data_IF_668311086086
#
_entry.id   IF_668311086086
#
_cell.length_a   1.000
_cell.length_b   1.000
_cell.length_c   1.000
_cell.angle_alpha   90.00
_cell.angle_beta   90.00
_cell.angle_gamma   90.00
#
_symmetry.space_group_name_H-M   'P 1'
#
loop_
_entity.id
_entity.type
_entity.pdbx_description
1 polymer ?
#
# COMPACT_ATOMS: atom_id res chain seq x y z
N UNK A 1 7.71 5.95 30.12
CA UNK A 1 6.49 5.60 29.59
C UNK A 1 5.43 6.96 29.89
N UNK A 2 4.99 6.75 30.98
CA UNK A 2 3.74 7.51 31.08
C UNK A 2 4.05 9.32 30.33
N UNK A 3 5.45 9.59 31.23
CA UNK A 3 6.10 11.09 31.12
C UNK A 3 6.45 11.52 29.26
N UNK A 4 7.32 9.71 28.49
CA UNK A 4 7.51 10.06 26.89
C UNK A 4 6.12 10.47 26.22
N UNK A 5 4.69 9.58 26.49
CA UNK A 5 3.68 10.24 26.17
C UNK A 5 3.19 11.32 25.97
N UNK A 6 3.71 11.70 27.16
CA UNK A 6 3.23 13.14 27.44
C UNK A 6 3.50 14.20 26.93
N UNK A 7 5.18 13.80 26.68
CA UNK A 7 6.18 15.21 26.29
C UNK A 7 5.97 15.21 24.75
N UNK A 8 5.58 13.67 24.13
CA UNK A 8 5.14 13.87 23.01
C UNK A 8 3.76 14.79 21.94
N UNK A 9 2.74 14.67 23.27
CA UNK A 9 1.40 15.45 22.96
C UNK A 9 1.53 16.69 22.98
N UNK A 10 2.61 17.35 23.99
CA UNK A 10 2.68 18.45 23.56
C UNK A 10 4.00 19.60 23.36
N UNK A 11 4.75 18.29 23.12
CA UNK A 11 6.22 19.48 22.12
C UNK A 11 5.52 19.74 20.55
N UNK A 12 5.34 21.09 20.61
CA UNK A 12 5.71 22.17 19.26
C UNK A 12 6.92 22.46 18.94
N UNK A 13 7.24 21.05 18.33
CA UNK A 13 8.75 21.40 17.58
C UNK A 13 9.31 20.49 16.30
N UNK A 14 9.74 21.76 15.70
CA UNK A 14 10.37 21.52 14.22
C UNK A 14 10.27 19.87 13.54
N UNK A 15 9.93 20.12 12.14
CA UNK A 15 10.00 18.82 11.52
C UNK A 15 10.64 17.91 11.36
N UNK A 16 11.58 18.23 11.27
CA UNK A 16 12.96 16.89 11.86
C UNK A 16 13.07 16.45 12.85
N UNK A 17 13.23 16.90 14.12
CA UNK A 17 12.79 16.47 15.26
C UNK A 17 11.33 15.73 15.83
N UNK A 18 10.55 16.14 14.73
CA UNK A 18 9.23 14.86 14.92
C UNK A 18 9.28 13.79 14.30
N UNK A 19 10.10 13.20 13.30
CA UNK A 19 10.36 11.96 12.78
C UNK A 19 11.34 11.37 13.64
N UNK A 20 12.21 12.04 13.97
CA UNK A 20 13.29 11.29 14.98
C UNK A 20 12.90 10.57 16.04
N UNK A 21 12.22 11.61 16.78
CA UNK A 21 11.15 11.03 17.90
C UNK A 21 10.51 9.92 17.69
N UNK A 22 9.62 10.34 16.45
CA UNK A 22 8.93 8.53 16.35
C UNK A 22 9.78 7.73 16.01
N UNK A 23 10.95 7.53 15.28
CA UNK A 23 12.29 6.74 15.66
C UNK A 23 12.45 6.10 16.75
N UNK A 24 12.42 6.82 17.75
CA UNK A 24 12.78 6.27 19.13
C UNK A 24 11.76 6.12 19.82
N UNK A 25 10.41 6.50 19.85
CA UNK A 25 9.13 6.02 20.30
C UNK A 25 8.98 4.40 19.87
N UNK A 26 9.38 4.15 18.62
CA UNK A 26 9.23 3.27 17.28
C UNK A 26 9.88 1.63 18.25
N UNK A 27 11.45 2.78 18.15
CA UNK A 27 12.28 1.32 18.81
C UNK A 27 12.20 1.01 20.66
N UNK A 28 11.62 2.05 21.25
CA UNK A 28 10.99 1.62 22.47
C UNK A 28 10.34 0.69 22.93
N UNK A 29 9.25 1.05 21.51
CA UNK A 29 8.16 -0.39 21.51
C UNK A 29 8.39 -1.29 21.21
N UNK A 30 8.98 -1.56 20.16
CA UNK A 30 9.82 -2.99 20.34
C UNK A 30 10.91 -3.77 21.34
N UNK A 31 11.68 -2.39 22.46
CA UNK A 31 12.24 -3.19 23.09
C UNK A 31 11.05 -3.38 24.47
N UNK A 32 9.63 -2.72 24.78
CA UNK A 32 9.53 -2.91 25.34
C UNK A 32 8.38 -3.89 25.47
N UNK A 33 8.01 -4.58 24.14
CA UNK A 33 7.59 -5.77 23.98
C UNK A 33 7.99 -6.98 23.08
N UNK A 34 9.57 -7.10 23.18
CA UNK A 34 10.29 -7.90 22.71
C UNK A 34 11.08 -8.51 24.06
N UNK A 35 11.15 -7.83 24.86
CA UNK A 35 11.95 -7.77 26.53
C UNK A 35 12.97 -8.78 25.53
N UNK A 36 13.91 -9.63 26.77
CA UNK A 36 14.88 -10.04 26.67
C UNK A 36 14.65 -11.11 25.49
N UNK A 37 14.26 -11.83 25.52
CA UNK A 37 13.91 -12.99 24.33
C UNK A 37 13.87 -12.30 23.05
N UNK A 38 13.80 -11.30 22.53
CA UNK A 38 13.97 -10.70 21.14
C UNK A 38 12.71 -11.33 20.61
N UNK A 39 11.74 -11.93 21.51
CA UNK A 39 10.21 -12.08 20.61
C UNK A 39 9.44 -11.44 21.12
N UNK A 40 8.32 -11.09 19.94
CA UNK A 40 7.15 -10.42 21.11
C UNK A 40 5.66 -11.84 20.83
N UNK A 41 5.21 -12.85 21.91
CA UNK A 41 4.01 -13.47 22.29
C UNK A 41 3.04 -13.32 21.65
N UNK A 42 2.65 -14.18 21.39
CA UNK A 42 0.94 -14.15 20.97
C UNK A 42 0.27 -13.10 21.65
N UNK A 43 0.10 -12.96 23.17
CA UNK A 43 -0.73 -11.92 23.84
C UNK A 43 -0.26 -10.74 23.36
N UNK A 44 0.76 -10.73 23.50
CA UNK A 44 2.17 -9.08 23.36
C UNK A 44 1.75 -8.28 21.98
N UNK A 45 1.29 -9.37 20.87
CA UNK A 45 1.37 -9.14 19.34
C UNK A 45 0.32 -7.90 19.48
N UNK A 46 -0.76 -8.32 20.13
CA UNK A 46 -2.44 -6.67 19.82
C UNK A 46 -1.48 -5.72 20.76
N UNK A 47 -0.54 -6.00 21.81
CA UNK A 47 -0.17 -4.61 22.56
C UNK A 47 0.85 -3.73 22.18
N UNK A 48 1.77 -4.54 21.39
CA UNK A 48 2.68 -4.28 20.03
C UNK A 48 1.71 -3.22 19.29
N UNK A 49 1.02 -3.49 18.41
CA UNK A 49 0.10 -3.07 17.59
C UNK A 49 -0.57 -2.12 17.64
N UNK A 50 -1.15 -2.04 19.39
CA UNK A 50 -1.69 -0.52 19.47
C UNK A 50 -0.98 0.14 19.97
N UNK A 51 0.28 0.16 20.59
CA UNK A 51 1.63 0.78 20.99
C UNK A 51 2.50 1.36 19.57
N UNK A 52 2.13 0.96 18.50
CA UNK A 52 2.50 1.15 17.26
C UNK A 52 1.66 1.95 16.62
N UNK A 53 0.10 2.24 16.54
CA UNK A 53 -1.13 2.54 15.89
C UNK A 53 -1.08 4.18 16.91
N UNK A 54 -0.17 4.57 17.70
CA UNK A 54 -0.22 5.39 18.71
C UNK A 54 0.92 6.35 17.75
N UNK A 55 2.10 5.46 16.94
CA UNK A 55 2.92 6.26 16.15
C UNK A 55 2.16 6.92 14.74
N UNK A 56 1.35 5.54 14.18
CA UNK A 56 0.15 6.10 13.23
C UNK A 56 -0.36 7.20 13.59
N UNK A 57 -0.94 7.16 14.65
CA UNK A 57 -1.71 8.82 15.44
C UNK A 57 -0.93 9.78 15.01
N UNK A 58 0.20 9.84 15.32
CA UNK A 58 1.47 11.26 15.19
C UNK A 58 1.31 11.52 13.47
N UNK A 59 1.50 10.36 12.77
CA UNK A 59 1.56 10.62 11.18
C UNK A 59 0.12 11.34 10.72
N UNK A 60 -0.91 10.39 11.19
CA UNK A 60 -2.57 10.79 11.27
C UNK A 60 -2.81 12.85 11.70
N UNK A 61 -2.36 13.45 12.47
CA UNK A 61 -2.23 14.61 12.90
C UNK A 61 -1.18 15.57 12.83
N UNK A 62 -0.06 15.05 11.59
CA UNK A 62 1.52 16.04 10.69
C UNK A 62 0.42 16.81 9.68
N UNK A 63 0.76 18.13 9.94
CA UNK A 63 0.03 18.49 8.95
C UNK A 63 1.03 18.63 7.71
N UNK A 64 2.39 19.08 7.91
CA UNK A 64 3.72 18.62 6.60
C UNK A 64 3.16 16.65 6.08
N UNK A 65 2.54 17.17 5.20
CA UNK A 65 2.08 15.69 4.22
C UNK A 65 3.23 15.18 4.10
N UNK A 66 4.80 15.58 3.99
CA UNK A 66 5.59 14.67 3.67
C UNK A 66 5.93 13.72 5.15
N UNK A 67 6.10 14.38 6.04
CA UNK A 67 6.63 14.02 6.78
C UNK A 67 5.87 13.19 7.82
N UNK A 68 4.32 13.41 7.48
CA UNK A 68 3.10 12.51 8.19
C UNK A 68 3.39 11.21 7.32
N UNK A 69 3.45 10.83 5.76
CA UNK A 69 3.93 9.73 5.30
C UNK A 69 5.52 8.53 5.55
N UNK A 70 6.71 10.15 5.78
CA UNK A 70 7.55 9.42 6.20
C UNK A 70 7.18 8.92 7.68
N UNK A 71 6.62 9.14 9.12
CA UNK A 71 6.43 8.87 9.81
C UNK A 71 5.59 7.51 9.18
N UNK A 72 4.40 7.63 8.85
CA UNK A 72 3.56 6.39 8.00
C UNK A 72 4.62 5.41 7.55
N UNK A 73 5.48 5.81 6.88
CA UNK A 73 6.76 4.57 6.01
C UNK A 73 7.20 4.21 7.18
N UNK A 74 7.59 4.77 8.51
CA UNK A 74 8.62 4.18 9.82
C UNK A 74 7.84 3.08 9.96
N UNK A 75 6.09 3.03 10.50
CA UNK A 75 5.63 2.10 11.21
C UNK A 75 5.10 1.23 10.14
N UNK A 76 4.99 1.39 8.82
CA UNK A 76 5.39 0.31 7.83
C UNK A 76 6.16 -0.34 7.77
N UNK A 77 7.36 0.11 7.63
CA UNK A 77 8.71 -1.16 7.79
C UNK A 77 8.53 -2.12 9.16
N UNK A 78 8.55 -1.11 10.59
CA UNK A 78 8.77 -1.90 11.76
C UNK A 78 7.65 -3.29 11.72
N UNK A 79 6.09 -2.92 11.01
CA UNK A 79 5.11 -3.88 10.96
C UNK A 79 5.36 -4.92 10.25
N UNK A 80 6.02 -4.65 9.34
CA UNK A 80 6.58 -5.70 8.36
C UNK A 80 7.36 -6.59 8.74
N UNK A 81 8.22 -6.01 9.33
CA UNK A 81 9.66 -6.62 10.52
C UNK A 81 9.51 -7.39 11.54
N UNK A 82 8.23 -7.14 12.04
CA UNK A 82 7.83 -7.87 13.11
C UNK A 82 7.42 -9.31 12.83
N UNK A 83 6.97 -9.59 11.06
CA UNK A 83 7.02 -10.91 11.14
C UNK A 83 7.59 -11.79 11.19
N UNK A 84 8.89 -11.14 11.50
CA UNK A 84 10.75 -11.83 11.82
C UNK A 84 10.13 -12.54 13.39
N UNK A 85 9.89 -11.75 14.05
CA UNK A 85 10.22 -11.55 15.61
C UNK A 85 8.95 -11.53 16.23
N UNK A 86 7.74 -11.58 15.95
CA UNK A 86 6.75 -11.45 16.57
C UNK A 86 5.41 -12.65 16.17
N UNK A 87 4.61 -13.63 17.20
CA UNK A 87 3.71 -14.34 17.13
C UNK A 87 2.74 -13.63 16.54
N UNK A 88 2.22 -13.70 15.09
CA UNK A 88 1.10 -12.88 14.23
C UNK A 88 -0.43 -14.10 14.06
N UNK A 89 -0.14 -15.21 15.28
CA UNK A 89 -1.25 -15.81 14.44
C UNK A 89 -2.94 -15.40 14.84
N UNK A 90 -2.90 -14.64 15.75
CA UNK A 90 -4.37 -13.44 15.73
C UNK A 90 -4.56 -12.94 14.28
N UNK A 91 -3.16 -12.37 13.63
CA UNK A 91 -3.70 -11.54 12.66
C UNK A 91 -3.41 -10.04 13.78
N UNK A 92 -2.13 -9.39 14.23
CA UNK A 92 -2.32 -8.48 14.71
C UNK A 92 -1.23 -7.38 14.00
N UNK A 93 -0.50 -8.06 13.65
CA UNK A 93 0.87 -7.43 12.86
C UNK A 93 0.28 -7.39 11.26
N UNK A 94 -0.85 -8.22 10.96
CA UNK A 94 -1.04 -7.95 9.80
C UNK A 94 -2.25 -7.02 9.22
N UNK A 95 -2.90 -6.75 10.61
CA UNK A 95 -3.76 -6.06 10.74
C UNK A 95 -3.32 -4.41 10.94
N UNK A 96 -2.12 -4.26 11.79
CA UNK A 96 -1.45 -3.15 11.66
C UNK A 96 -0.91 -2.93 10.24
N UNK A 97 0.06 -3.37 9.49
CA UNK A 97 -0.08 -3.33 8.01
C UNK A 97 -0.70 -2.42 7.74
N UNK A 98 -1.95 -3.33 7.14
CA UNK A 98 -3.05 -3.24 6.81
C UNK A 98 -3.79 -1.67 6.99
N UNK A 99 -3.56 -1.42 8.24
CA UNK A 99 -3.87 -0.04 8.97
C UNK A 99 -3.13 1.18 8.11
N UNK A 100 -1.68 0.70 8.11
CA UNK A 100 -0.75 1.71 8.25
C UNK A 100 -0.91 2.24 6.35
N UNK A 101 -0.74 1.35 5.70
CA UNK A 101 -1.51 1.27 4.47
C UNK A 101 -2.39 2.05 3.52
N UNK A 102 -3.32 1.72 5.01
CA UNK A 102 -4.83 2.61 4.86
C UNK A 102 -4.48 4.07 5.08
N UNK A 103 -3.87 3.92 5.82
CA UNK A 103 -3.47 5.98 6.20
C UNK A 103 -2.69 6.07 5.16
N UNK A 104 -1.51 6.01 4.71
CA UNK A 104 -0.58 6.31 3.73
C UNK A 104 -1.33 6.66 2.68
N UNK A 105 -2.90 5.90 1.95
CA UNK A 105 -3.66 6.51 1.27
C UNK A 105 -4.57 7.42 1.78
N UNK A 106 -4.76 7.00 2.61
CA UNK A 106 -5.73 8.50 3.33
C UNK A 106 -5.02 9.77 3.38
N UNK A 107 -3.73 9.56 4.07
CA UNK A 107 -2.74 11.11 3.55
C UNK A 107 -3.29 11.66 2.59
N UNK A 108 -2.78 10.89 1.41
CA UNK A 108 -2.81 11.74 0.19
C UNK A 108 -3.71 11.99 -0.59
N UNK A 109 -4.82 11.21 -0.40
CA UNK A 109 -6.16 11.59 -0.86
C UNK A 109 -7.11 12.90 -0.09
N UNK A 110 -6.59 13.02 0.90
CA UNK A 110 -6.32 14.44 1.68
C UNK A 110 -6.14 15.86 1.33
N UNK A 111 -4.70 15.58 0.59
CA UNK A 111 -3.82 16.20 0.17
C UNK A 111 -3.71 16.25 -1.11
N UNK A 112 -4.81 16.20 -2.06
CA UNK A 112 -5.24 16.23 -3.24
C UNK A 112 -4.74 17.69 -3.91
N UNK A 113 -5.09 18.38 -3.57
CA UNK A 113 -4.86 20.05 -3.65
C UNK A 113 -3.16 20.42 -3.40
N UNK A 114 -2.00 19.85 -2.96
CA UNK A 114 -0.80 19.67 -2.88
C UNK A 114 0.12 20.57 -4.20
N UNK A 115 1.07 21.03 -4.18
CA UNK A 115 1.77 21.34 -5.45
C UNK A 115 2.61 19.95 -6.11
N UNK A 116 2.37 20.38 -7.31
CA UNK A 116 2.91 19.39 -8.40
C UNK A 116 4.18 18.45 -8.26
N UNK A 117 5.24 19.53 -7.20
CA UNK A 117 6.43 19.23 -6.90
C UNK A 117 6.05 18.20 -5.60
N UNK A 118 5.84 18.29 -4.74
CA UNK A 118 5.05 17.64 -3.93
C UNK A 118 4.26 16.36 -4.21
N UNK A 119 3.54 16.31 -4.68
CA UNK A 119 3.31 15.29 -5.55
C UNK A 119 3.92 14.09 -6.24
N UNK A 120 5.09 15.17 -6.76
CA UNK A 120 6.09 14.49 -7.14
C UNK A 120 6.97 13.86 -6.80
N UNK A 121 7.24 14.20 -5.44
CA UNK A 121 7.96 14.07 -4.45
C UNK A 121 7.53 12.53 -3.54
N UNK A 122 6.22 12.54 -2.96
CA UNK A 122 5.21 11.47 -2.76
C UNK A 122 5.13 10.51 -3.34
N UNK A 123 4.88 10.76 -5.18
CA UNK A 123 4.75 9.70 -5.74
C UNK A 123 6.23 8.68 -5.79
N UNK A 124 7.50 9.68 -6.06
CA UNK A 124 8.68 8.60 -6.05
C UNK A 124 9.19 8.32 -5.04
N UNK A 125 8.78 8.62 -3.73
CA UNK A 125 9.12 8.07 -2.31
C UNK A 125 8.08 6.78 -2.31
N UNK A 126 6.76 6.54 -2.68
CA UNK A 126 6.16 5.70 -3.00
C UNK A 126 6.62 4.17 -3.46
N UNK A 127 6.66 5.00 -4.90
CA UNK A 127 6.94 4.04 -5.91
C UNK A 127 8.35 3.51 -5.42
N UNK A 128 9.27 4.22 -5.44
CA UNK A 128 10.55 3.57 -5.05
C UNK A 128 10.46 2.89 -3.39
N UNK A 129 9.54 2.74 -2.38
CA UNK A 129 9.20 2.31 -1.47
C UNK A 129 8.71 0.89 -1.85
N UNK A 130 8.16 0.92 -3.30
CA UNK A 130 7.22 -0.27 -3.52
C UNK A 130 8.58 -1.44 -4.10
N UNK A 131 9.68 -0.75 -4.30
CA UNK A 131 10.83 -1.78 -5.08
C UNK A 131 11.93 -1.95 -3.49
N UNK A 132 11.08 -1.61 -2.24
CA UNK A 132 12.53 -2.20 -1.29
C UNK A 132 12.33 -3.28 -0.90
N UNK A 133 13.34 -4.26 -0.66
CA UNK A 133 13.51 -5.70 -0.39
C UNK A 133 12.81 -6.29 0.95
N UNK A 134 12.08 -4.85 1.50
CA UNK A 134 11.18 -5.02 3.04
C UNK A 134 10.23 -6.30 2.90
N UNK A 135 9.56 -5.92 1.59
CA UNK A 135 8.42 -6.88 0.93
C UNK A 135 8.91 -8.32 -0.09
N UNK A 136 9.76 -8.59 0.45
CA UNK A 136 10.50 -9.70 -0.19
C UNK A 136 9.74 -10.95 0.51
N UNK A 137 8.91 -11.74 0.18
CA UNK A 137 8.66 -12.74 0.91
C UNK A 137 6.81 -12.02 0.92
N UNK A 138 6.71 -11.11 0.73
CA UNK A 138 5.12 -9.93 0.93
C UNK A 138 4.51 -9.67 -0.01
N UNK A 139 4.29 -9.91 -1.16
CA UNK A 139 4.18 -9.68 -2.64
C UNK A 139 2.99 -8.32 -2.69
N UNK A 140 1.77 -9.25 -1.96
CA UNK A 140 0.86 -8.91 -1.23
C UNK A 140 0.65 -7.21 -0.99
N UNK A 141 1.82 -7.00 -0.25
CA UNK A 141 2.15 -5.61 0.45
C UNK A 141 2.82 -4.98 -0.66
N UNK A 142 3.40 -5.53 -1.33
CA UNK A 142 4.24 -4.57 -2.60
C UNK A 142 3.41 -4.32 -3.66
N UNK A 143 2.05 -4.97 -3.91
CA UNK A 143 0.89 -4.38 -4.85
C UNK A 143 0.29 -3.51 -3.87
N UNK A 144 0.15 -3.57 -3.09
CA UNK A 144 -0.86 -2.54 -2.17
C UNK A 144 -0.29 -1.15 -2.39
N UNK A 145 1.50 -1.41 -2.00
CA UNK A 145 2.24 -0.16 -2.28
C UNK A 145 1.75 0.90 -3.91
N UNK A 146 1.98 -0.13 -5.00
CA UNK A 146 1.76 0.31 -6.45
C UNK A 146 0.24 0.91 -6.23
N UNK A 147 -0.74 0.21 -5.63
CA UNK A 147 -2.36 0.66 -5.82
C UNK A 147 -2.58 1.82 -5.14
N UNK A 148 -1.88 2.23 -4.40
CA UNK A 148 -0.88 3.56 -3.76
C UNK A 148 -0.33 4.63 -4.44
N UNK A 149 0.36 4.44 -5.25
CA UNK A 149 0.93 5.24 -6.57
C UNK A 149 -0.25 5.55 -7.42
N UNK A 150 -1.19 4.64 -7.65
CA UNK A 150 -2.34 5.04 -9.13
C UNK A 150 -3.16 5.83 -8.32
N UNK A 151 -2.99 6.61 -6.97
CA UNK A 151 -3.87 7.73 -6.74
C UNK A 151 -3.05 9.10 -7.53
N UNK A 152 -2.03 8.64 -7.82
CA UNK A 152 -1.37 10.17 -8.54
C UNK A 152 -1.66 9.90 -10.16
N UNK A 153 -2.71 8.84 -10.53
CA UNK A 153 -2.73 8.44 -12.08
C UNK A 153 -3.25 9.39 -13.14
N UNK A 154 -3.73 10.76 -12.43
CA UNK A 154 -4.41 12.25 -12.91
C UNK A 154 -3.05 12.49 -13.42
N UNK A 155 -1.89 12.51 -13.28
CA UNK A 155 -1.05 13.21 -13.74
C UNK A 155 -0.42 12.24 -14.47
N UNK A 156 -0.23 12.65 -16.08
CA UNK A 156 0.12 11.93 -17.21
C UNK A 156 1.75 11.14 -16.87
N UNK A 157 2.89 12.13 -16.58
CA UNK A 157 3.69 11.41 -16.54
C UNK A 157 4.52 10.64 -15.08
N UNK A 158 2.89 10.45 -14.32
CA UNK A 158 3.19 9.65 -12.95
C UNK A 158 2.38 8.25 -13.54
N UNK A 159 1.54 8.39 -14.17
CA UNK A 159 1.04 7.33 -14.39
C UNK A 159 1.54 6.33 -15.88
N UNK A 160 2.33 7.19 -16.04
CA UNK A 160 3.18 6.22 -17.33
C UNK A 160 4.50 5.54 -16.75
N UNK A 161 5.30 6.22 -15.94
CA UNK A 161 5.87 5.52 -14.98
C UNK A 161 5.21 4.67 -14.62
N UNK A 162 4.38 4.43 -13.20
CA UNK A 162 3.75 3.31 -12.90
C UNK A 162 3.41 2.42 -13.78
N UNK A 163 2.82 2.81 -14.19
CA UNK A 163 2.23 1.50 -15.81
C UNK A 163 3.72 0.89 -16.40
N UNK A 164 4.40 2.00 -16.75
CA UNK A 164 5.71 0.88 -17.44
C UNK A 164 6.84 0.08 -16.21
N UNK A 165 6.29 0.24 -15.24
CA UNK A 165 6.72 -0.37 -13.41
C UNK A 165 6.31 -1.57 -13.20
N UNK A 166 4.75 -1.64 -13.35
CA UNK A 166 4.26 -2.41 -13.36
C UNK A 166 4.00 -3.68 -14.96
N UNK A 167 3.99 -3.17 -15.78
CA UNK A 167 4.67 -4.10 -17.10
C UNK A 167 5.77 -4.59 -16.60
N UNK A 168 6.92 -4.03 -16.57
CA UNK A 168 8.22 -4.42 -16.10
C UNK A 168 8.03 -5.56 -15.30
N UNK A 169 7.35 -5.50 -14.00
CA UNK A 169 7.56 -6.47 -12.74
C UNK A 169 6.58 -7.71 -13.61
N UNK A 170 5.32 -7.35 -14.47
CA UNK A 170 4.97 -8.45 -14.85
C UNK A 170 5.56 -9.03 -15.84
N UNK A 171 6.46 -8.95 -16.91
CA UNK A 171 7.56 -9.26 -17.47
C UNK A 171 8.39 -9.86 -16.82
N UNK A 172 9.29 -9.53 -15.95
CA UNK A 172 10.26 -10.38 -15.04
C UNK A 172 9.83 -11.63 -13.87
N UNK A 173 8.26 -11.62 -14.05
CA UNK A 173 7.46 -13.14 -13.80
C UNK A 173 6.91 -13.72 -14.01
N UNK A 174 7.45 -13.63 -16.08
CA UNK A 174 6.60 -14.54 -17.15
C UNK A 174 6.94 -15.93 -17.09
N UNK A 175 8.40 -16.23 -16.63
CA UNK A 175 8.32 -18.06 -16.34
C UNK A 175 8.00 -18.51 -14.93
N UNK A 176 7.41 -17.68 -14.49
CA UNK A 176 6.92 -18.22 -12.91
C UNK A 176 5.58 -18.49 -12.35
N UNK A 177 4.74 -19.69 -12.55
CA UNK A 177 3.71 -20.40 -12.13
C UNK A 177 3.03 -19.39 -10.95
N UNK A 178 3.54 -19.32 -9.76
CA UNK A 178 3.53 -18.93 -8.71
C UNK A 178 3.31 -17.62 -8.45
N UNK A 179 3.47 -16.33 -9.40
CA UNK A 179 3.72 -15.07 -9.97
C UNK A 179 2.36 -15.06 -10.16
N UNK A 180 1.84 -16.03 -10.60
CA UNK A 180 0.20 -15.96 -11.60
C UNK A 180 -1.36 -14.85 -10.91
N UNK A 181 -0.99 -15.01 -9.74
CA UNK A 181 -1.69 -14.06 -8.52
C UNK A 181 -1.35 -12.71 -8.40
N UNK A 182 -0.16 -12.63 -8.47
CA UNK A 182 0.45 -11.69 -8.31
C UNK A 182 0.42 -10.45 -9.52
N UNK A 183 0.87 -11.78 -10.85
CA UNK A 183 0.67 -10.87 -11.99
C UNK A 183 -1.36 -9.78 -12.17
N UNK A 184 -1.94 -11.21 -12.01
CA UNK A 184 -3.31 -10.79 -11.79
C UNK A 184 -3.83 -9.83 -11.18
N UNK A 185 -3.30 -9.66 -9.92
CA UNK A 185 -3.56 -8.29 -9.16
C UNK A 185 -2.85 -6.69 -9.48
N UNK A 186 -2.23 -7.56 -10.41
CA UNK A 186 -1.12 -6.02 -10.72
C UNK A 186 -1.48 -5.52 -12.13
N UNK A 187 -2.46 -6.88 -13.09
CA UNK A 187 -3.22 -6.21 -13.98
C UNK A 187 -4.66 -5.51 -13.89
N UNK A 188 -4.93 -5.88 -12.59
CA UNK A 188 -6.31 -4.67 -11.98
C UNK A 188 -5.56 -3.38 -11.82
N UNK A 189 -4.74 -3.41 -11.15
CA UNK A 189 -4.35 -1.65 -11.05
C UNK A 189 -4.13 -1.22 -12.63
N UNK A 190 -3.62 -1.82 -13.77
CA UNK A 190 -3.41 -1.29 -14.85
C UNK A 190 -4.55 -1.29 -15.55
N UNK A 191 -5.66 -2.02 -15.24
CA UNK A 191 -6.94 -1.84 -16.03
C UNK A 191 -7.67 -0.79 -15.24
N UNK A 192 -7.75 -0.20 -13.64
CA UNK A 192 -8.23 0.93 -12.91
C UNK A 192 -7.43 1.98 -14.03
N UNK A 193 -6.53 1.82 -14.41
CA UNK A 193 -6.32 3.51 -14.58
C UNK A 193 -6.42 3.21 -16.27
N UNK A 194 -6.46 2.44 -16.64
CA UNK A 194 -6.97 2.15 -18.52
C UNK A 194 -8.47 2.89 -18.52
N UNK A 195 -9.41 1.91 -17.06
CA UNK A 195 -10.64 2.64 -17.36
C UNK A 195 -11.14 4.06 -17.14
N UNK A 196 -10.16 4.62 -16.17
CA UNK A 196 -9.90 6.08 -15.91
C UNK A 196 -9.71 6.78 -17.01
N UNK A 197 -8.41 6.65 -17.28
CA UNK A 197 -7.51 7.65 -18.37
C UNK A 197 -7.63 7.22 -19.53
N UNK A 198 -8.40 6.17 -19.84
CA UNK A 198 -8.22 5.43 -21.48
C UNK A 198 -9.74 5.76 -21.88
N UNK A 199 -9.54 5.54 -23.44
CA UNK A 199 -10.89 5.09 -23.68
C UNK A 199 -11.92 4.00 -23.49
N UNK A 200 -12.89 3.78 -23.84
CA UNK A 200 -13.80 2.97 -23.51
C UNK A 200 -13.11 1.28 -24.41
N UNK A 201 -12.82 2.16 -25.74
CA UNK A 201 -12.24 1.21 -26.69
C UNK A 201 -10.83 -0.20 -26.10
N UNK A 202 -10.25 1.07 -25.32
CA UNK A 202 -8.31 0.76 -24.43
C UNK A 202 -9.25 -0.30 -23.63
N UNK A 203 -10.20 0.23 -23.13
CA UNK A 203 -10.49 -0.59 -21.78
C UNK A 203 -11.28 -2.08 -22.16
N UNK A 204 -12.19 -2.40 -22.91
CA UNK A 204 -12.40 -3.05 -23.18
C UNK A 204 -11.70 -4.23 -24.12
N UNK A 205 -10.44 -4.03 -25.11
CA UNK A 205 -9.60 -4.53 -25.13
C UNK A 205 -8.62 -4.89 -24.53
N UNK A 206 -8.34 -4.25 -23.31
CA UNK A 206 -7.45 -4.89 -22.16
C UNK A 206 -8.03 -6.25 -21.53
N UNK A 207 -9.28 -5.82 -21.09
CA UNK A 207 -10.27 -7.02 -20.44
C UNK A 207 -10.10 -7.93 -21.22
N UNK A 208 -10.20 -8.20 -22.60
CA UNK A 208 -10.50 -9.26 -23.32
C UNK A 208 -9.07 -10.13 -23.70
N UNK A 209 -7.56 -8.79 -23.80
CA UNK A 209 -6.52 -9.43 -23.62
C UNK A 209 -5.91 -10.29 -22.53
N UNK A 210 -6.67 -9.98 -21.82
CA UNK A 210 -6.62 -10.70 -19.83
C UNK A 210 -7.36 -11.35 -19.96
N UNK A 211 -8.32 -12.31 -20.66
CA UNK A 211 -9.75 -12.83 -20.44
C UNK A 211 -9.14 -14.10 -20.03
N UNK A 212 -8.12 -14.63 -20.40
CA UNK A 212 -7.38 -15.87 -19.42
C UNK A 212 -7.50 -15.99 -17.63
N UNK A 213 -7.73 -14.86 -16.88
CA UNK A 213 -7.92 -14.70 -15.54
C UNK A 213 -9.68 -14.50 -15.16
N UNK A 214 -9.58 -15.39 -14.36
CA UNK A 214 -11.05 -15.24 -13.87
C UNK A 214 -11.38 -14.30 -13.67
N UNK A 215 -10.73 -13.19 -12.77
CA UNK A 215 -11.51 -11.74 -12.24
C UNK A 215 -11.73 -10.85 -13.57
N UNK A 216 -10.80 -11.29 -14.53
CA UNK A 216 -11.11 -10.41 -15.94
C UNK A 216 -12.24 -10.80 -16.78
N UNK A 217 -12.47 -12.16 -16.60
CA UNK A 217 -14.04 -12.93 -17.38
C UNK A 217 -15.39 -11.75 -16.48
N UNK A 218 -14.78 -11.80 -14.88
CA UNK A 218 -16.09 -11.31 -14.35
C UNK A 218 -16.26 -9.86 -14.32
N UNK A 219 -15.03 -9.26 -14.94
CA UNK A 219 -15.38 -7.87 -14.96
C UNK A 219 -16.13 -7.24 -16.44
N UNK A 220 -15.58 -8.64 -17.18
CA UNK A 220 -16.14 -8.16 -18.63
C UNK A 220 -17.99 -8.53 -18.43
N UNK A 221 -18.35 -9.77 -17.83
CA UNK A 221 -19.42 -9.81 -17.09
C UNK A 221 -20.38 -8.82 -16.76
N UNK A 222 -19.94 -8.51 -15.61
CA UNK A 222 -20.25 -6.73 -15.18
C UNK A 222 -20.44 -5.80 -16.18
N UNK A 223 -19.78 -5.50 -17.06
CA UNK A 223 -19.71 -4.14 -18.20
C UNK A 223 -20.98 -4.78 -18.87
N UNK A 224 -21.17 -6.25 -18.99
CA UNK A 224 -22.33 -6.36 -20.15
C UNK A 224 -23.81 -5.97 -19.76
N UNK A 225 -23.94 -6.77 -18.27
CA UNK A 225 -24.78 -6.55 -17.60
C UNK A 225 -25.42 -5.17 -17.36
N UNK A 226 -24.04 -4.16 -17.06
CA UNK A 226 -24.15 -2.86 -16.74
C UNK A 226 -25.08 -2.19 -18.23
N UNK A 227 -24.21 -2.74 -18.75
CA UNK A 227 -24.68 -1.84 -20.25
C UNK A 227 -25.67 -2.65 -21.03
N UNK A 228 -26.77 -3.77 -20.50
CA UNK A 228 -27.87 -4.50 -20.63
C UNK A 228 -27.77 -5.01 -22.09
N UNK A 229 -26.24 -5.46 -22.31
CA UNK A 229 -25.85 -5.91 -23.59
C UNK A 229 -25.31 -7.76 -23.11
N UNK A 230 -27.14 -8.39 -23.12
CA UNK A 230 -26.79 -9.95 -22.42
C UNK A 230 -26.45 -10.80 -23.16
N UNK A 231 -26.71 -10.55 -24.65
CA UNK A 231 -26.55 -11.16 -25.60
C UNK A 231 -25.08 -11.52 -25.53
N UNK A 232 -24.31 -10.82 -25.33
CA UNK A 232 -22.73 -10.65 -25.17
C UNK A 232 -22.21 -11.94 -24.00
N UNK A 233 -23.04 -12.16 -22.72
CA UNK A 233 -22.90 -12.82 -22.04
C UNK A 233 -22.47 -14.46 -22.35
N UNK A 234 -23.14 -15.33 -23.03
CA UNK A 234 -22.91 -16.26 -23.50
C UNK A 234 -22.40 -16.82 -24.43
N UNK A 235 -21.55 -15.87 -25.37
CA UNK A 235 -21.03 -16.25 -26.59
C UNK A 235 -19.61 -16.04 -26.32
N UNK A 236 -18.80 -15.87 -25.41
CA UNK A 236 -17.46 -16.09 -25.27
C UNK A 236 -17.03 -16.14 -24.04
N UNK A 237 -17.74 -17.28 -23.30
CA UNK A 237 -17.20 -17.63 -22.00
C UNK A 237 -16.54 -18.99 -21.70
N UNK A 238 -16.65 -19.93 -23.22
CA UNK A 238 -16.07 -20.81 -23.60
C UNK A 238 -15.43 -21.41 -24.43
N UNK A 239 -14.18 -20.30 -24.59
CA UNK A 239 -13.05 -20.72 -25.27
C UNK A 239 -11.95 -20.00 -24.72
#
# INVERSE_FOLDING_TARGET
MLNDTLILKYSKEDNKDGLENCKKLTKSIVKKHCGRDRFISYRQAYYFACDMDNVLEKARNTEDVMLSVDIALLVLDEAIEAFQYADDSDGDIGMLVSKTMKTISTIIDRNTECDIKIKRQLFKKLLKKSESKIFDGWNDFRINMLEICAQFADIEEFRDQLTEKIKSMIDSNSNNEYKKYSNESMLHILYEIIDEYGTKKESEEFILNNINFSSFRELLINKYIASKNYEKVNGKMYV
#
